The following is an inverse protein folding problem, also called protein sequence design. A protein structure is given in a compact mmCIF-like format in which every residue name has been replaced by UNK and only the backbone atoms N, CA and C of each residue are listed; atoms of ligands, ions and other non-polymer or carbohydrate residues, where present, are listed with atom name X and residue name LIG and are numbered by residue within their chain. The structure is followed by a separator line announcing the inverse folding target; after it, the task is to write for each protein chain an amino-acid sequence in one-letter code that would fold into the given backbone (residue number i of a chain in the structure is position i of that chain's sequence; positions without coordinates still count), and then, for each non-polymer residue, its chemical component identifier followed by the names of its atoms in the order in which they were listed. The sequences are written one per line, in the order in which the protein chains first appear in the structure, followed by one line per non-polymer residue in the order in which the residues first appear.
data_IF_227230727638
#
_entry.id   IF_227230727638
#
_cell.length_a   1.000
_cell.length_b   1.000
_cell.length_c   1.000
_cell.angle_alpha   90.00
_cell.angle_beta   90.00
_cell.angle_gamma   90.00
#
_symmetry.space_group_name_H-M   'P 1'
#
loop_
_entity.id
_entity.type
_entity.pdbx_description
1 polymer ?
#
# COMPACT_ATOMS: atom_id res chain seq x y z
N UNK A 1 -8.12 3.31 1.28
CA UNK A 1 -7.60 2.63 2.44
C UNK A 1 -8.44 2.21 3.53
N UNK A 2 -8.11 2.93 4.54
CA UNK A 2 -9.11 3.05 6.04
C UNK A 2 -10.81 2.74 4.96
N UNK A 3 -11.47 3.55 4.29
CA UNK A 3 -12.92 2.99 4.22
C UNK A 3 -13.26 1.34 3.62
N UNK A 4 -12.10 1.35 2.87
CA UNK A 4 -11.84 -0.16 2.36
C UNK A 4 -11.54 -1.35 3.16
N UNK A 5 -10.45 -0.99 4.15
CA UNK A 5 -10.22 -1.68 5.24
C UNK A 5 -11.50 -2.13 6.02
N UNK A 6 -12.40 -1.13 6.38
CA UNK A 6 -13.88 -1.61 7.12
C UNK A 6 -14.89 -2.00 6.73
N UNK A 7 -14.55 -1.61 5.34
CA UNK A 7 -15.60 -2.31 4.58
C UNK A 7 -15.95 -3.95 3.55
N UNK A 8 -14.56 -4.55 3.98
CA UNK A 8 -14.48 -5.55 3.78
C UNK A 8 -14.40 -5.66 2.04
N UNK A 9 -14.69 -4.32 1.57
CA UNK A 9 -14.85 -4.54 0.26
C UNK A 9 -13.66 -4.38 -0.95
N UNK A 10 -12.75 -5.20 -1.62
CA UNK A 10 -11.88 -5.01 -2.36
C UNK A 10 -10.72 -5.12 -1.71
N UNK A 11 -9.86 -5.95 -2.09
CA UNK A 11 -8.54 -6.02 -1.25
C UNK A 11 -7.86 -4.64 -0.92
N UNK A 12 -7.45 -4.67 0.63
CA UNK A 12 -6.38 -3.58 1.24
C UNK A 12 -5.44 -4.05 0.26
N UNK A 13 -4.80 -2.29 -0.36
CA UNK A 13 -3.49 -2.19 -0.56
C UNK A 13 -2.39 -2.64 0.58
N UNK A 14 -1.72 -3.42 -0.16
CA UNK A 14 -0.46 -3.81 0.75
C UNK A 14 0.57 -3.03 1.29
N UNK A 15 0.39 -2.36 2.51
CA UNK A 15 1.50 -1.90 3.28
C UNK A 15 2.38 -0.42 2.77
N UNK A 16 2.96 -0.72 1.95
CA UNK A 16 3.39 0.84 1.40
C UNK A 16 3.11 1.29 0.15
N UNK A 17 2.48 2.21 0.20
CA UNK A 17 2.21 3.45 -1.02
C UNK A 17 3.12 4.42 -0.63
N UNK A 18 4.26 5.01 -1.83
CA UNK A 18 5.17 6.62 -1.96
C UNK A 18 4.40 7.18 -3.56
N UNK A 19 4.39 8.06 -3.02
CA UNK A 19 4.05 9.30 -3.92
C UNK A 19 5.04 10.21 -4.39
N UNK A 20 5.43 10.43 -4.99
CA UNK A 20 6.37 11.04 -5.83
C UNK A 20 6.15 12.40 -6.18
N UNK A 21 5.89 13.66 -5.51
CA UNK A 21 5.66 14.85 -5.89
C UNK A 21 6.22 15.79 -6.66
N UNK A 22 7.08 15.03 -7.52
CA UNK A 22 7.84 15.77 -8.53
C UNK A 22 7.24 15.36 -9.97
N UNK A 23 7.01 13.87 -10.07
CA UNK A 23 6.64 13.56 -11.19
C UNK A 23 5.10 12.67 -10.88
N UNK A 24 4.62 13.64 -9.92
CA UNK A 24 2.81 13.15 -9.46
C UNK A 24 2.60 11.58 -9.50
N UNK A 25 3.70 10.17 -9.66
CA UNK A 25 3.58 9.28 -9.32
C UNK A 25 3.20 8.39 -8.08
N UNK A 26 2.27 7.50 -8.14
CA UNK A 26 2.21 6.31 -7.17
C UNK A 26 2.79 5.43 -7.67
N UNK A 27 3.45 4.52 -6.53
CA UNK A 27 3.98 3.36 -6.80
C UNK A 27 3.42 2.44 -5.53
N UNK A 28 3.27 1.09 -5.69
CA UNK A 28 3.02 -0.11 -4.68
C UNK A 28 3.58 -0.90 -5.14
N UNK A 29 4.80 -1.14 -3.80
CA UNK A 29 5.56 -2.21 -3.24
C UNK A 29 4.89 -3.42 -2.35
N UNK A 30 5.00 -4.53 -2.71
CA UNK A 30 4.54 -5.63 -1.88
C UNK A 30 6.04 -5.89 -1.09
N UNK A 31 6.04 -5.61 -0.27
CA UNK A 31 7.63 -5.51 0.93
C UNK A 31 7.08 -7.04 1.37
N UNK A 32 7.73 -8.37 0.70
CA UNK A 32 7.45 -9.24 1.88
C UNK A 32 8.13 -9.22 3.24
N UNK A 33 7.71 -9.63 4.14
CA UNK A 33 7.53 -10.00 5.71
C UNK A 33 8.74 -10.48 5.94
N UNK A 34 9.78 -11.13 4.84
CA UNK A 34 10.84 -12.20 5.04
C UNK A 34 12.27 -11.35 5.53
N UNK A 35 12.09 -10.63 6.15
CA UNK A 35 13.21 -9.35 7.97
C UNK A 35 12.61 -9.78 8.97
N UNK A 36 11.95 -9.86 9.64
CA UNK A 36 11.58 -9.69 11.26
C UNK A 36 11.91 -11.57 11.13
N UNK A 37 13.02 -11.84 11.65
CA UNK A 37 14.09 -12.99 12.38
C UNK A 37 15.03 -12.64 12.94
#
# INVERSE_FOLDING_TARGET
EVIKSISCKGDPIKNFFYFDAADGKGAMEDIPQLLKT
#
